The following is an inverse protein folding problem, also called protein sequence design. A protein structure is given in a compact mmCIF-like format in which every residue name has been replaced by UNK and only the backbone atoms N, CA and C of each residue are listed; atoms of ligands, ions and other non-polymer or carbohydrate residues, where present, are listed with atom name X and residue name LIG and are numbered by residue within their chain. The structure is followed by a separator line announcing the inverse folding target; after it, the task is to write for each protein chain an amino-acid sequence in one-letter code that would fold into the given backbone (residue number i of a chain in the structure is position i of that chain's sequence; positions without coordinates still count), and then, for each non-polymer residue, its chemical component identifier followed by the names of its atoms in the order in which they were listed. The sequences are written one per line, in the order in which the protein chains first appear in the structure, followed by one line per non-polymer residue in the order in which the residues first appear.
data_IF_905900283092
#
_entry.id   IF_905900283092
#
_cell.length_a   1.000
_cell.length_b   1.000
_cell.length_c   1.000
_cell.angle_alpha   90.00
_cell.angle_beta   90.00
_cell.angle_gamma   90.00
#
_symmetry.space_group_name_H-M   'P 1'
#
loop_
_entity.id
_entity.type
_entity.pdbx_description
1 polymer ?
#
# COMPACT_ATOMS: atom_id res chain seq x y z
N UNK A 1 7.94 -8.54 -34.76
CA UNK A 1 7.53 -7.77 -33.44
C UNK A 1 6.18 -8.70 -33.18
N UNK A 2 6.58 -9.56 -32.15
CA UNK A 2 5.60 -9.88 -31.59
C UNK A 2 5.05 -9.13 -30.55
N UNK A 3 3.87 -9.31 -30.44
CA UNK A 3 2.70 -8.96 -29.10
C UNK A 3 3.03 -9.50 -27.87
N UNK A 4 4.03 -9.59 -27.04
CA UNK A 4 3.76 -9.62 -25.84
C UNK A 4 2.59 -9.83 -24.93
N UNK A 5 1.50 -10.92 -25.10
CA UNK A 5 0.36 -10.48 -24.45
C UNK A 5 0.92 -9.75 -23.10
N UNK A 6 0.04 -8.96 -22.54
CA UNK A 6 0.24 -8.75 -21.17
C UNK A 6 -0.25 -10.06 -20.17
N UNK A 7 0.47 -10.27 -19.38
CA UNK A 7 0.25 -11.26 -18.55
C UNK A 7 -1.15 -11.09 -18.10
N UNK A 8 -2.66 -12.03 -17.98
CA UNK A 8 -3.50 -11.55 -17.30
C UNK A 8 -4.83 -10.64 -17.94
N UNK A 9 -4.74 -11.21 -19.67
CA UNK A 9 -5.73 -10.11 -19.99
C UNK A 9 -7.00 -10.69 -19.74
N UNK A 10 -7.14 -12.40 -19.99
CA UNK A 10 -8.56 -12.66 -19.72
C UNK A 10 -8.82 -12.64 -18.20
N UNK A 11 -7.87 -12.56 -17.65
CA UNK A 11 -8.19 -12.82 -15.98
C UNK A 11 -8.68 -11.14 -15.47
N UNK A 12 -8.24 -10.55 -16.39
CA UNK A 12 -8.44 -9.29 -15.79
C UNK A 12 -10.33 -8.13 -16.64
N UNK A 13 -10.10 -9.26 -17.60
CA UNK A 13 -11.82 -9.33 -17.89
C UNK A 13 -12.67 -10.30 -17.47
N UNK A 14 -12.53 -11.47 -16.97
CA UNK A 14 -13.21 -11.83 -15.86
C UNK A 14 -13.07 -11.08 -14.28
N UNK A 15 -12.30 -10.43 -13.88
CA UNK A 15 -12.25 -10.07 -12.59
C UNK A 15 -13.16 -8.35 -12.72
N UNK A 16 -12.93 -7.92 -14.04
CA UNK A 16 -13.56 -6.46 -14.09
C UNK A 16 -15.08 -7.18 -14.33
N UNK A 17 -15.60 -8.02 -15.17
CA UNK A 17 -17.27 -8.78 -14.71
C UNK A 17 -17.27 -9.11 -13.10
N UNK A 18 -16.57 -9.71 -12.16
CA UNK A 18 -16.63 -10.04 -10.75
C UNK A 18 -17.27 -9.16 -10.12
N UNK A 19 -16.59 -7.36 -10.13
CA UNK A 19 -16.42 -6.14 -10.00
C UNK A 19 -17.81 -5.59 -9.89
N UNK A 20 -18.33 -5.96 -11.06
CA UNK A 20 -19.59 -5.01 -11.47
C UNK A 20 -20.60 -5.72 -10.73
N UNK A 21 -20.45 -7.18 -10.30
CA UNK A 21 -21.81 -7.92 -9.71
C UNK A 21 -21.34 -7.76 -8.22
N UNK A 22 -20.25 -6.83 -8.09
CA UNK A 22 -19.95 -7.18 -6.29
C UNK A 22 -20.50 -6.08 -5.57
N UNK A 23 -21.44 -5.90 -4.96
CA UNK A 23 -22.24 -4.87 -3.83
C UNK A 23 -21.13 -3.89 -3.18
N UNK A 24 -20.09 -4.54 -2.49
CA UNK A 24 -19.21 -3.93 -2.11
C UNK A 24 -18.16 -3.45 -3.14
N UNK A 25 -17.48 -3.67 -3.71
CA UNK A 25 -16.48 -3.50 -4.89
C UNK A 25 -16.84 -2.33 -5.51
N UNK A 26 -18.07 -2.69 -6.39
CA UNK A 26 -18.48 -1.51 -7.58
C UNK A 26 -18.53 -0.50 -7.67
N UNK A 27 -18.99 0.14 -6.19
CA UNK A 27 -19.09 1.77 -5.81
C UNK A 27 -17.88 2.22 -6.16
N UNK A 28 -16.73 1.25 -6.16
CA UNK A 28 -15.32 1.73 -6.21
C UNK A 28 -15.04 1.31 -7.82
N UNK A 29 -15.64 0.70 -8.75
CA UNK A 29 -15.06 0.34 -10.06
C UNK A 29 -13.96 1.93 -10.51
N UNK A 30 -14.99 2.99 -10.73
CA UNK A 30 -14.10 3.95 -11.31
C UNK A 30 -12.84 4.56 -10.85
N UNK A 31 -12.47 4.13 -9.80
CA UNK A 31 -11.14 4.22 -9.27
C UNK A 31 -10.05 3.10 -9.25
N UNK A 32 -10.43 1.76 -9.50
CA UNK A 32 -9.51 0.75 -10.10
C UNK A 32 -9.60 0.01 -11.22
N UNK A 33 -8.55 1.22 -11.32
CA UNK A 33 -7.97 1.21 -13.06
C UNK A 33 -7.32 -0.17 -13.40
N UNK A 34 -7.27 -0.21 -14.69
CA UNK A 34 -6.28 -1.74 -15.64
C UNK A 34 -5.03 -2.03 -14.71
N UNK A 35 -4.17 -0.75 -14.46
CA UNK A 35 -3.21 -1.15 -13.70
C UNK A 35 -2.91 -1.75 -12.30
N UNK A 36 -4.07 -1.14 -11.86
CA UNK A 36 -4.36 -1.29 -10.53
C UNK A 36 -4.77 -2.45 -10.09
N UNK A 37 -5.68 -3.18 -10.62
CA UNK A 37 -6.43 -4.38 -10.82
C UNK A 37 -5.10 -5.48 -11.55
N UNK A 38 -4.43 -5.22 -12.27
CA UNK A 38 -3.24 -6.11 -12.94
C UNK A 38 -1.71 -5.99 -11.90
N UNK A 39 -1.81 -4.99 -10.78
CA UNK A 39 -0.64 -5.40 -9.92
C UNK A 39 -1.65 -6.62 -8.20
N UNK A 40 -2.99 -6.06 -8.45
CA UNK A 40 -3.95 -7.56 -7.81
C UNK A 40 -3.21 -8.86 -7.73
N UNK A 41 -3.50 -8.57 -9.51
CA UNK A 41 -3.67 -10.27 -9.83
C UNK A 41 -2.40 -10.79 -10.04
N UNK A 42 -1.29 -9.97 -10.61
CA UNK A 42 0.03 -10.41 -10.34
C UNK A 42 0.05 -10.81 -8.92
N UNK A 43 -0.06 -9.69 -7.56
CA UNK A 43 0.28 -10.51 -6.79
C UNK A 43 -0.94 -11.45 -6.29
N UNK A 44 -1.73 -12.37 -6.57
CA UNK A 44 -2.34 -13.13 -6.15
C UNK A 44 -2.17 -14.44 -7.33
N UNK A 45 -0.87 -13.93 -8.40
CA UNK A 45 -0.74 -14.88 -9.05
C UNK A 45 -1.90 -15.78 -10.64
N UNK A 46 -2.65 -14.44 -10.70
CA UNK A 46 -3.53 -14.44 -11.40
C UNK A 46 -5.18 -15.07 -10.92
N UNK A 47 -4.91 -15.55 -9.42
CA UNK A 47 -6.05 -16.48 -8.94
C UNK A 47 -7.30 -15.07 -8.68
N UNK A 48 -8.39 -15.25 -9.57
CA UNK A 48 -9.36 -14.37 -9.56
C UNK A 48 -10.08 -14.19 -8.23
N UNK A 49 -10.57 -15.39 -8.07
CA UNK A 49 -11.16 -15.72 -6.61
C UNK A 49 -10.04 -14.64 -5.57
N UNK A 50 -9.38 -15.20 -5.36
CA UNK A 50 -8.26 -14.48 -4.13
C UNK A 50 -8.31 -12.91 -4.14
N UNK A 51 -7.85 -12.59 -6.10
CA UNK A 51 -7.81 -11.40 -5.59
C UNK A 51 -9.27 -10.49 -5.57
N UNK A 52 -10.65 -11.18 -5.96
CA UNK A 52 -11.60 -9.91 -5.70
C UNK A 52 -11.88 -10.31 -3.97
N UNK A 53 -11.19 -11.56 -3.73
CA UNK A 53 -11.35 -11.41 -1.82
C UNK A 53 -10.68 -10.27 -1.51
N UNK A 54 -9.00 -9.82 -1.98
CA UNK A 54 -8.33 -9.22 -1.73
C UNK A 54 -8.14 -7.75 -1.59
N UNK A 55 -9.52 -7.68 -2.99
CA UNK A 55 -9.58 -6.18 -3.26
C UNK A 55 -11.14 -5.97 -2.34
N UNK A 56 -12.10 -6.94 -1.93
CA UNK A 56 -13.08 -6.86 -0.61
C UNK A 56 -11.97 -6.26 0.16
N UNK A 57 -10.78 -6.93 1.20
CA UNK A 57 -10.33 -6.47 1.96
C UNK A 57 -9.81 -4.94 2.07
N UNK A 58 -9.32 -5.03 0.62
CA UNK A 58 -8.41 -3.59 0.53
C UNK A 58 -9.48 -2.16 1.01
N UNK A 59 -10.66 -2.69 -0.02
CA UNK A 59 -12.10 -1.84 0.16
C UNK A 59 -12.34 -1.53 1.36
N UNK A 60 -12.82 -2.69 2.37
CA UNK A 60 -13.13 -2.24 3.38
C UNK A 60 -12.29 -2.16 4.79
N UNK A 61 -10.35 -2.41 4.97
CA UNK A 61 -9.90 -1.56 5.08
C UNK A 61 -10.02 0.09 4.73
N UNK A 62 -9.48 0.52 3.51
CA UNK A 62 -10.08 1.79 3.03
C UNK A 62 -11.17 2.66 3.84
N UNK A 63 -12.52 1.54 4.06
CA UNK A 63 -13.76 2.76 4.48
C UNK A 63 -14.24 2.41 5.60
N UNK A 64 -13.82 1.37 6.04
CA UNK A 64 -14.24 1.30 7.39
C UNK A 64 -13.14 1.50 8.57
N UNK A 65 -12.24 0.41 8.67
CA UNK A 65 -11.48 0.22 9.09
C UNK A 65 -10.65 1.48 9.48
N UNK A 66 -10.48 1.94 8.17
CA UNK A 66 -9.39 3.23 8.27
C UNK A 66 -10.03 4.93 8.25
N UNK A 67 -11.16 4.55 7.71
CA UNK A 67 -12.28 6.29 7.34
C UNK A 67 -11.45 7.09 7.87
N UNK A 68 -11.53 7.00 9.40
CA UNK A 68 -10.95 8.34 10.35
C UNK A 68 -9.44 9.25 9.70
N UNK A 69 -8.75 8.16 9.12
CA UNK A 69 -7.35 8.45 8.96
C UNK A 69 -7.39 8.79 7.20
N UNK A 70 -8.20 7.77 6.75
CA UNK A 70 -8.25 7.78 4.79
C UNK A 70 -8.80 9.08 4.64
N UNK A 71 -10.15 9.25 4.91
CA UNK A 71 -11.13 10.56 4.81
C UNK A 71 -10.46 12.13 4.33
N UNK A 72 -9.02 12.56 5.34
CA UNK A 72 -8.71 13.87 5.14
C UNK A 72 -7.16 13.89 4.27
N UNK A 73 -6.56 12.43 3.98
CA UNK A 73 -5.49 12.43 3.39
C UNK A 73 -5.16 12.73 2.16
N UNK A 74 -4.17 14.12 2.12
CA UNK A 74 -3.92 14.29 0.96
C UNK A 74 -2.38 14.14 1.06
N UNK A 75 -1.62 13.36 0.04
CA UNK A 75 -0.20 13.05 0.21
C UNK A 75 0.15 14.44 -0.09
N UNK A 76 -0.12 15.43 -1.22
CA UNK A 76 0.56 17.20 -0.94
C UNK A 76 0.62 17.68 -0.08
N UNK A 77 -0.24 17.15 1.05
CA UNK A 77 -0.18 18.43 2.16
C UNK A 77 0.42 17.39 3.48
N UNK A 78 1.30 16.18 3.58
CA UNK A 78 1.59 14.99 4.24
C UNK A 78 3.00 15.48 4.44
N UNK A 79 4.21 16.56 5.59
CA UNK A 79 5.44 17.20 5.36
C UNK A 79 6.14 15.68 5.56
N UNK A 80 5.82 14.62 6.12
CA UNK A 80 6.20 13.49 6.35
C UNK A 80 7.03 12.74 4.98
N UNK A 81 5.89 13.24 3.96
CA UNK A 81 6.80 12.23 2.68
C UNK A 81 8.16 13.06 1.85
N UNK A 82 8.12 14.58 2.67
CA UNK A 82 9.38 15.34 2.40
C UNK A 82 10.31 14.96 3.28
N UNK A 83 10.10 14.54 4.28
CA UNK A 83 11.16 13.90 5.86
C UNK A 83 11.80 12.36 4.91
N UNK A 84 11.32 12.17 3.83
CA UNK A 84 11.65 10.65 3.62
C UNK A 84 11.32 9.32 4.34
N UNK A 85 10.03 9.68 5.11
CA UNK A 85 9.48 8.65 5.61
C UNK A 85 9.10 7.22 4.95
N UNK A 86 9.39 7.52 3.70
CA UNK A 86 8.90 6.14 2.76
C UNK A 86 10.14 6.30 1.35
N UNK A 87 11.10 5.36 1.07
CA UNK A 87 11.51 5.67 0.02
C UNK A 87 11.46 3.84 -0.81
N UNK A 88 11.46 4.09 -2.11
CA UNK A 88 11.93 2.78 -2.50
C UNK A 88 12.94 2.63 -2.98
N UNK A 89 13.68 1.76 -2.77
CA UNK A 89 15.07 1.14 -3.59
C UNK A 89 15.00 1.46 -4.91
N UNK A 90 15.81 1.82 -5.91
CA UNK A 90 16.01 1.49 -7.58
C UNK A 90 16.45 0.62 -7.76
N UNK A 91 17.30 -0.67 -6.58
CA UNK A 91 18.09 -1.64 -6.89
C UNK A 91 17.20 -2.73 -6.11
N UNK A 92 16.83 -3.95 -6.71
CA UNK A 92 16.35 -5.37 -5.96
C UNK A 92 17.07 -5.90 -5.79
N UNK A 93 17.08 -6.67 -4.39
CA UNK A 93 17.71 -7.74 -3.66
C UNK A 93 18.05 -8.80 -4.60
N UNK A 94 19.02 -9.93 -4.23
CA UNK A 94 19.66 -10.86 -4.94
C UNK A 94 18.83 -11.86 -5.40
N UNK A 95 17.64 -11.93 -4.45
CA UNK A 95 15.91 -12.80 -5.03
C UNK A 95 15.48 -12.08 -5.74
N UNK A 96 15.42 -10.67 -6.26
CA UNK A 96 14.71 -9.93 -7.08
C UNK A 96 13.61 -8.88 -6.32
N UNK A 97 13.57 -9.25 -4.82
CA UNK A 97 12.50 -8.40 -4.33
C UNK A 97 12.60 -6.94 -3.94
N UNK A 98 11.84 -6.07 -4.47
CA UNK A 98 11.66 -4.94 -4.36
C UNK A 98 12.20 -4.53 -2.61
N UNK A 99 12.52 -3.72 -2.33
CA UNK A 99 13.32 -3.23 -1.01
C UNK A 99 12.53 -1.68 -0.92
N UNK A 100 11.89 -1.78 0.28
CA UNK A 100 11.70 -0.19 0.79
C UNK A 100 11.90 -0.18 1.86
N UNK A 101 12.07 1.20 2.13
CA UNK A 101 12.42 2.02 3.82
C UNK A 101 11.50 3.06 3.91
N UNK A 102 11.11 2.73 5.22
CA UNK A 102 9.78 3.25 5.80
C UNK A 102 10.36 3.66 7.11
N UNK A 103 9.83 4.60 7.95
CA UNK A 103 9.45 4.85 9.09
C UNK A 103 8.23 4.70 9.69
N UNK A 104 7.81 4.27 10.99
CA UNK A 104 7.13 3.43 11.80
C UNK A 104 5.82 4.76 12.09
N UNK A 105 5.25 4.87 10.95
CA UNK A 105 3.71 5.43 10.76
C UNK A 105 3.33 5.19 10.02
N UNK A 106 1.69 5.07 10.41
CA UNK A 106 0.65 4.58 9.62
C UNK A 106 0.13 4.97 8.32
N UNK A 107 0.74 6.32 8.11
CA UNK A 107 0.75 7.61 6.77
C UNK A 107 1.38 6.78 6.19
N UNK A 108 3.06 6.03 6.13
CA UNK A 108 4.03 6.01 5.53
C UNK A 108 3.76 4.85 4.63
N UNK A 109 2.64 3.30 5.77
CA UNK A 109 2.15 2.16 5.65
C UNK A 109 1.08 2.70 4.27
N UNK A 110 0.59 3.25 4.25
CA UNK A 110 -0.47 3.32 3.48
C UNK A 110 -0.15 4.18 2.06
N UNK A 111 0.66 5.00 2.23
CA UNK A 111 1.09 5.64 0.83
C UNK A 111 1.97 4.20 0.49
N UNK A 112 2.39 3.77 0.67
CA UNK A 112 3.47 2.36 0.66
C UNK A 112 2.71 1.64 -0.29
N UNK A 113 1.57 1.07 0.54
CA UNK A 113 0.84 0.40 -0.60
C UNK A 113 0.10 1.18 -1.55
N UNK A 114 -0.32 2.07 -1.78
CA UNK A 114 -1.58 2.69 -3.08
C UNK A 114 0.12 2.88 -3.80
N UNK A 115 1.23 3.82 -3.91
CA UNK A 115 2.08 3.87 -4.56
C UNK A 115 3.02 2.27 -4.62
N UNK A 116 2.90 1.46 -4.03
CA UNK A 116 3.43 0.32 -4.14
C UNK A 116 2.38 -0.40 -5.45
N UNK A 117 1.60 -0.70 -4.78
CA UNK A 117 0.40 -1.56 -5.95
C UNK A 117 0.80 -1.04 -7.29
N UNK A 118 0.29 -0.02 -7.46
CA UNK A 118 0.72 0.87 -9.16
C UNK A 118 1.53 0.71 -9.62
N UNK A 119 3.00 0.87 -9.28
CA UNK A 119 4.32 1.18 -9.84
C UNK A 119 5.22 0.24 -9.58
N UNK A 120 5.09 -0.29 -8.58
CA UNK A 120 6.28 -1.44 -8.08
C UNK A 120 5.65 -2.91 -7.83
N UNK A 121 4.35 -3.02 -7.57
CA UNK A 121 3.96 -4.81 -7.61
C UNK A 121 3.49 -4.52 -8.95
N UNK A 122 3.76 -3.78 -10.00
CA UNK A 122 3.47 -4.09 -11.39
C UNK A 122 4.69 -5.16 -11.93
N UNK A 123 5.87 -4.40 -11.84
CA UNK A 123 6.86 -5.12 -11.86
C UNK A 123 7.64 -6.35 -11.08
N UNK A 124 7.56 -5.90 -9.88
CA UNK A 124 7.49 -7.69 -8.75
C UNK A 124 6.47 -7.50 -7.35
N UNK A 125 6.09 -8.73 -7.26
CA UNK A 125 4.95 -9.29 -6.19
C UNK A 125 5.79 -9.87 -4.87
N UNK A 126 7.32 -10.01 -4.49
CA UNK A 126 7.77 -9.60 -3.25
C UNK A 126 8.58 -8.65 -3.03
N UNK A 127 8.38 -8.32 -1.42
CA UNK A 127 9.29 -7.62 -1.10
C UNK A 127 9.72 -7.37 0.07
N UNK A 128 11.09 -6.66 0.42
CA UNK A 128 11.03 -6.77 2.03
C UNK A 128 11.14 -4.72 2.38
N UNK A 129 11.49 -4.93 3.58
CA UNK A 129 10.55 -3.57 4.43
C UNK A 129 11.69 -3.41 5.05
N UNK A 130 12.69 -2.38 5.21
CA UNK A 130 13.41 -2.07 6.30
C UNK A 130 12.72 -0.83 7.16
N UNK A 131 12.43 -0.81 8.24
CA UNK A 131 11.99 0.00 9.66
C UNK A 131 12.88 0.81 9.81
N UNK A 132 13.00 1.83 9.65
CA UNK A 132 14.05 2.55 10.34
C UNK A 132 13.27 3.32 11.50
N UNK A 133 13.44 3.41 12.69
CA UNK A 133 13.04 3.34 14.20
C UNK A 133 14.12 4.69 14.38
N UNK A 134 15.19 5.08 14.07
CA UNK A 134 15.78 6.43 14.09
C UNK A 134 14.89 7.27 14.20
N UNK A 135 15.17 8.38 15.29
CA UNK A 135 14.15 9.37 15.92
C UNK A 135 12.72 8.83 16.15
N UNK A 136 12.73 7.70 16.51
CA UNK A 136 11.46 7.52 17.07
C UNK A 136 11.11 8.22 18.96
N UNK A 137 10.48 9.13 18.83
CA UNK A 137 10.13 9.82 19.85
C UNK A 137 9.14 9.20 20.68
N UNK A 138 9.23 9.47 21.72
CA UNK A 138 8.06 9.78 23.36
C UNK A 138 6.80 9.76 22.69
N UNK A 139 6.54 10.55 21.58
CA UNK A 139 5.52 11.24 20.85
C UNK A 139 4.83 10.38 20.06
N UNK A 140 5.93 9.51 19.00
CA UNK A 140 5.41 8.54 18.40
C UNK A 140 5.31 6.90 18.91
N UNK A 141 6.03 6.68 19.96
CA UNK A 141 5.97 5.24 20.73
C UNK A 141 4.18 5.77 21.70
N UNK A 142 3.69 6.99 21.85
CA UNK A 142 2.32 7.38 22.22
C UNK A 142 1.13 6.65 21.34
N UNK A 143 1.86 6.96 19.99
CA UNK A 143 1.18 7.08 19.05
C UNK A 143 0.59 5.46 18.52
N UNK A 144 1.68 4.31 18.90
CA UNK A 144 1.75 3.30 18.56
C UNK A 144 0.88 2.11 19.61
N UNK A 145 -0.68 2.62 19.84
CA UNK A 145 -1.39 1.84 20.57
C UNK A 145 -1.84 0.33 19.78
N UNK A 146 -1.53 -0.38 20.51
CA UNK A 146 -2.23 -1.97 20.22
C UNK A 146 -3.10 -1.67 18.93
N UNK A 147 -4.38 -0.77 18.81
CA UNK A 147 -4.69 -1.25 17.88
C UNK A 147 -4.47 -0.84 16.79
N UNK A 148 -2.92 0.36 16.78
CA UNK A 148 -2.65 0.90 15.19
C UNK A 148 -1.37 -0.26 14.84
N UNK A 149 -0.87 -0.87 15.73
CA UNK A 149 0.20 -2.03 15.94
C UNK A 149 -1.00 -2.73 14.77
N UNK A 150 -2.18 -4.03 15.32
CA UNK A 150 -2.94 -4.45 14.77
C UNK A 150 -3.25 -4.12 13.31
N UNK A 151 -3.90 -2.71 13.15
CA UNK A 151 -3.95 -2.03 12.34
C UNK A 151 -2.63 -2.12 11.03
N UNK A 152 -1.57 -2.07 11.47
CA UNK A 152 -0.37 -2.47 10.45
C UNK A 152 -0.24 -3.68 10.19
N UNK A 153 -0.68 -4.32 11.26
CA UNK A 153 0.18 -6.02 10.98
C UNK A 153 -1.23 -6.89 9.97
N UNK A 154 -2.28 -6.15 10.17
CA UNK A 154 -3.66 -6.60 9.26
C UNK A 154 -3.44 -5.84 7.50
N UNK A 155 -2.71 -4.72 7.85
CA UNK A 155 -2.48 -3.74 6.41
C UNK A 155 -1.49 -4.98 5.42
N UNK A 156 -0.36 -5.52 6.45
CA UNK A 156 0.73 -6.44 5.50
C UNK A 156 0.50 -7.43 5.11
N UNK A 157 -1.10 -8.24 5.92
CA UNK A 157 -0.94 -10.05 5.89
C UNK A 157 -2.05 -10.04 5.33
N UNK A 158 -3.45 -9.21 5.11
CA UNK A 158 -4.26 -9.54 4.75
C UNK A 158 -5.01 -8.94 3.36
N UNK A 159 -3.93 -7.53 2.86
CA UNK A 159 -4.83 -6.09 2.32
C UNK A 159 -4.08 -5.66 0.89
N UNK A 160 -2.86 -6.28 1.41
CA UNK A 160 -1.83 -6.02 0.39
C UNK A 160 -1.47 -7.27 -1.09
N UNK A 161 -1.75 -7.04 -1.94
CA UNK A 161 -1.81 -7.55 -3.02
C UNK A 161 -0.11 -7.47 -3.63
N UNK A 162 0.59 -7.97 -1.89
CA UNK A 162 2.01 -8.72 -2.78
C UNK A 162 2.67 -9.47 -1.67
N UNK A 163 3.66 -9.91 -1.61
CA UNK A 163 4.38 -11.05 -1.00
C UNK A 163 5.04 -10.13 -0.11
N UNK A 164 4.90 -10.12 1.14
CA UNK A 164 5.80 -9.08 2.04
C UNK A 164 6.78 -10.46 2.78
N UNK A 165 8.11 -10.98 2.36
CA UNK A 165 8.84 -11.62 3.02
C UNK A 165 10.14 -11.60 4.19
N UNK A 166 10.66 -10.15 3.97
CA UNK A 166 10.91 -9.71 5.49
C UNK A 166 10.81 -8.54 5.97
N UNK A 167 11.09 -8.17 7.64
CA UNK A 167 10.65 -6.88 7.47
C UNK A 167 11.87 -6.91 8.50
N UNK A 168 12.67 -5.92 8.50
CA UNK A 168 13.90 -5.61 9.21
C UNK A 168 13.77 -4.24 9.97
N UNK A 169 14.25 -4.54 11.63
CA UNK A 169 13.77 -3.22 11.98
C UNK A 169 14.96 -2.33 12.62
N UNK A 170 15.64 -1.46 11.87
CA UNK A 170 16.80 -1.10 12.29
C UNK A 170 16.73 0.13 13.18
N UNK A 171 17.82 0.74 14.32
CA UNK A 171 17.82 1.57 14.92
C UNK A 171 17.03 1.06 16.02
N UNK A 172 16.21 0.53 15.98
CA UNK A 172 15.59 -0.44 17.32
C UNK A 172 16.75 -1.17 18.50
N UNK A 173 17.70 -1.20 18.01
CA UNK A 173 18.63 -1.62 18.71
C UNK A 173 19.85 -1.11 17.62
N UNK A 174 21.12 -0.79 18.66
CA UNK A 174 22.48 -0.42 18.03
C UNK A 174 22.58 -1.71 16.67
N UNK A 175 22.40 -2.21 16.58
CA UNK A 175 22.93 -3.22 15.85
C UNK A 175 22.52 -3.65 13.94
N UNK A 176 23.47 -2.63 13.20
CA UNK A 176 22.77 -2.43 11.82
C UNK A 176 23.24 -3.39 10.88
N UNK A 177 24.23 -4.39 11.45
CA UNK A 177 25.43 -5.09 10.47
C UNK A 177 24.55 -6.75 10.47
N UNK A 178 23.75 -7.03 10.90
CA UNK A 178 23.02 -7.91 10.68
C UNK A 178 21.53 -7.87 9.88
N UNK A 179 21.97 -6.56 9.25
CA UNK A 179 21.24 -5.98 8.19
C UNK A 179 21.73 -7.06 6.81
N UNK A 180 22.77 -6.12 6.30
CA UNK A 180 24.02 -6.88 5.23
C UNK A 180 23.28 -8.37 5.07
N UNK A 181 23.32 -9.34 6.28
CA UNK A 181 23.23 -10.28 6.28
C UNK A 181 22.22 -10.90 5.29
N UNK A 182 21.20 -10.02 5.27
CA UNK A 182 19.71 -10.39 4.44
C UNK A 182 19.92 -9.43 3.15
N UNK A 183 20.24 -8.08 3.07
CA UNK A 183 20.14 -6.90 2.25
C UNK A 183 21.20 -6.37 1.83
N UNK A 184 21.94 -6.56 0.81
CA UNK A 184 23.62 -6.50 0.07
C UNK A 184 24.12 -4.82 0.68
N UNK A 185 25.17 -4.72 0.84
CA UNK A 185 25.36 -3.33 1.39
C UNK A 185 25.62 -2.42 -0.23
N UNK A 186 25.95 -2.93 -0.97
CA UNK A 186 25.45 -2.90 -2.45
C UNK A 186 24.66 -2.12 -2.80
N UNK A 187 23.85 -2.51 -2.51
CA UNK A 187 22.34 -1.62 -2.75
C UNK A 187 21.88 -0.90 -2.03
N UNK A 188 22.43 -0.41 -0.76
CA UNK A 188 21.69 0.26 0.33
C UNK A 188 22.45 1.76 0.19
N UNK A 189 22.28 3.01 0.70
CA UNK A 189 22.32 3.77 0.74
C UNK A 189 23.28 4.15 1.96
N UNK A 190 24.52 4.21 2.18
CA UNK A 190 25.33 4.98 3.05
C UNK A 190 24.73 5.56 4.58
N UNK A 191 23.39 5.78 4.51
CA UNK A 191 22.96 6.18 5.66
C UNK A 191 22.70 4.62 6.54
N UNK A 192 22.73 3.72 5.64
CA UNK A 192 21.93 2.23 6.16
C UNK A 192 23.28 1.82 6.13
N UNK A 193 24.64 2.22 6.32
CA UNK A 193 26.32 1.90 6.19
C UNK A 193 26.18 0.67 4.85
N UNK A 194 25.61 1.38 3.84
CA UNK A 194 25.65 0.97 2.25
C UNK A 194 26.21 1.87 1.69
N UNK A 195 26.64 1.11 0.18
CA UNK A 195 28.34 1.69 -0.44
C UNK A 195 27.53 2.81 -1.65
N UNK A 196 26.35 2.95 -1.79
CA UNK A 196 25.45 3.80 -2.60
C UNK A 196 25.19 5.01 -1.81
N UNK A 197 25.34 6.18 -2.79
CA UNK A 197 25.05 7.33 -2.41
C UNK A 197 23.35 7.95 -1.99
N UNK A 198 22.27 8.58 -1.60
CA UNK A 198 21.08 8.61 -1.87
C UNK A 198 20.42 8.56 -2.97
N UNK A 199 20.84 9.12 -4.13
CA UNK A 199 20.77 9.34 -5.19
C UNK A 199 20.41 8.08 -5.53
N UNK A 200 21.96 7.56 -5.83
CA UNK A 200 22.10 5.84 -6.43
C UNK A 200 21.15 4.63 -6.06
N UNK A 201 20.71 5.18 -4.47
CA UNK A 201 20.17 4.21 -4.00
C UNK A 201 18.93 3.85 -4.13
N UNK A 202 18.46 5.44 -4.03
CA UNK A 202 16.25 5.73 -4.17
C UNK A 202 15.83 5.90 -5.08
N UNK A 203 14.83 5.65 -5.51
CA UNK A 203 14.14 6.62 -6.86
C UNK A 203 13.66 7.42 -5.73
N UNK A 204 13.68 8.59 -6.15
CA UNK A 204 13.59 10.21 -5.68
C UNK A 204 12.41 10.36 -6.45
N UNK A 205 11.83 9.94 -7.72
CA UNK A 205 10.66 10.57 -7.84
C UNK A 205 9.18 9.25 -7.15
N UNK A 206 9.65 8.87 -6.39
CA UNK A 206 8.85 8.24 -5.70
C UNK A 206 7.70 8.81 -5.14
N UNK A 207 8.49 10.26 -4.16
CA UNK A 207 7.94 11.49 -3.59
C UNK A 207 6.92 12.32 -4.28
N UNK A 208 7.68 12.64 -5.46
CA UNK A 208 6.49 13.75 -6.11
C UNK A 208 5.57 12.15 -6.91
N UNK A 209 5.41 11.40 -7.02
CA UNK A 209 4.45 10.57 -7.81
C UNK A 209 3.57 10.37 -6.53
N UNK A 210 3.90 10.10 -5.53
CA UNK A 210 2.44 9.89 -4.20
C UNK A 210 2.16 11.61 -4.24
N UNK A 211 2.31 12.70 -4.22
CA UNK A 211 2.13 13.95 -3.54
C UNK A 211 1.15 14.45 -5.40
N UNK A 212 1.56 13.73 -6.50
CA UNK A 212 0.52 14.20 -7.33
C UNK A 212 -0.41 13.03 -7.52
N UNK A 213 -0.76 12.58 -6.57
CA UNK A 213 -1.66 11.24 -6.49
C UNK A 213 -2.70 11.99 -5.35
N UNK A 214 -3.17 13.33 -5.41
CA UNK A 214 -4.04 13.65 -4.30
C UNK A 214 -5.96 13.67 -4.92
N UNK A 215 -6.02 13.44 -6.51
CA UNK A 215 -6.92 13.03 -7.15
C UNK A 215 -8.11 11.92 -6.56
N UNK A 216 -6.97 10.80 -7.18
CA UNK A 216 -7.27 9.83 -6.33
C UNK A 216 -7.73 8.86 -5.29
N UNK A 217 -7.26 10.09 -3.78
CA UNK A 217 -7.49 10.07 -2.57
C UNK A 217 -8.95 10.76 -2.29
N UNK A 218 -9.09 11.60 -3.33
CA UNK A 218 -10.04 12.49 -3.19
C UNK A 218 -11.23 12.14 -3.65
N UNK A 219 -11.06 11.03 -4.84
CA UNK A 219 -12.33 10.05 -5.26
C UNK A 219 -12.61 8.93 -4.59
N UNK A 220 -11.83 8.17 -3.74
CA UNK A 220 -11.95 7.34 -2.92
C UNK A 220 -13.08 7.94 -1.81
N UNK A 221 -12.28 9.36 -0.87
CA UNK A 221 -13.62 10.06 -0.19
C UNK A 221 -14.40 10.30 -0.42
N UNK A 222 -15.03 10.65 -1.81
CA UNK A 222 -16.00 11.25 -2.20
C UNK A 222 -17.09 9.75 -1.89
N UNK A 223 -16.44 8.76 -2.62
CA UNK A 223 -17.25 7.53 -2.60
C UNK A 223 -17.77 6.72 -1.35
N UNK A 224 -16.93 6.86 -0.12
CA UNK A 224 -17.21 6.44 0.77
C UNK A 224 -17.91 7.69 1.45
N UNK A 225 -18.61 8.62 1.40
CA UNK A 225 -19.19 9.58 1.17
C UNK A 225 -20.64 9.50 0.92
N UNK A 226 -21.01 9.11 -0.29
CA UNK A 226 -22.33 8.16 -1.44
C UNK A 226 -22.73 6.90 -0.78
N UNK A 227 -21.53 6.21 -0.36
CA UNK A 227 -21.86 5.02 0.23
C UNK A 227 -22.73 4.92 1.73
N UNK A 228 -22.31 5.68 2.57
CA UNK A 228 -22.11 5.60 3.89
C UNK A 228 -23.96 6.14 4.01
N UNK A 229 -23.87 7.48 3.10
CA UNK A 229 -25.77 8.32 3.03
C UNK A 229 -26.65 7.37 2.30
N UNK A 230 -26.07 6.21 1.35
CA UNK A 230 -27.20 5.20 0.95
C UNK A 230 -27.34 4.22 2.12
N UNK A 231 -26.39 4.19 2.91
CA UNK A 231 -26.37 2.35 4.31
C UNK A 231 -27.39 3.44 4.92
N UNK A 232 -27.88 4.90 5.49
CA UNK A 232 -28.27 5.46 6.46
C UNK A 232 -29.71 5.43 5.92
N UNK A 233 -29.84 6.01 4.38
CA UNK A 233 -30.48 6.00 3.99
C UNK A 233 -31.84 4.22 4.05
N UNK A 234 -31.43 3.35 3.32
CA UNK A 234 -31.83 1.88 3.81
C UNK A 234 -31.76 1.28 4.78
N UNK A 235 -31.38 1.75 5.95
CA UNK A 235 -31.40 1.66 7.10
C UNK A 235 -32.63 2.30 7.67
N UNK A 236 -33.18 3.31 7.83
CA UNK A 236 -34.18 4.53 7.76
C UNK A 236 -35.61 3.74 7.41
N UNK A 237 -35.77 3.51 5.70
CA UNK A 237 -36.78 3.02 5.24
C UNK A 237 -36.94 1.52 5.80
N UNK A 238 -35.91 0.59 6.70
CA UNK A 238 -36.58 -0.51 7.01
C UNK A 238 -36.81 -0.74 8.43
N UNK A 239 -36.55 0.90 9.20
CA UNK A 239 -37.00 0.82 10.67
C UNK A 239 -38.72 1.34 10.75
N UNK A 240 -38.94 2.28 9.47
CA UNK A 240 -39.98 2.62 9.11
C UNK A 240 -41.30 1.82 8.40
N UNK A 241 -40.69 0.59 7.85
CA UNK A 241 -41.62 -0.93 7.70
C UNK A 241 -41.85 -2.08 8.85
N UNK A 242 -41.23 -1.18 9.59
CA UNK A 242 -41.48 -2.43 11.23
C UNK A 242 -42.35 -1.72 12.18
N UNK A 243 -42.66 -0.44 11.83
CA UNK A 243 -43.34 0.12 13.22
C UNK A 243 -45.03 0.67 12.28
#
# INVERSE_FOLDING_TARGET
MECTKEPFDLQLIELKGRIKEHDQIEPFSDILDDNFLTGFLRGKKGDVDKTVKCLEHYIQMRTVKYKNFTKTFRPSTVKLLDQGALQMMKHHDPLGRVVLLVQITIAAALFMMDEGIRHYFATGNEFVTIVDCAGACLAQARTMTLRNIFLMVDMFTKNVPSRPKAIHFIHFHSDVEHLHDHIPSRILPYSLKGELSLEDAIDLNTIPRIKSSDEFYERLSSQLDNTTRHGDKSRSASSRRRS
#
